data_IF_288967982932
#
_entry.id   IF_288967982932
#
_cell.length_a   1.000
_cell.length_b   1.000
_cell.length_c   1.000
_cell.angle_alpha   90.00
_cell.angle_beta   90.00
_cell.angle_gamma   90.00
#
_symmetry.space_group_name_H-M   'P 1'
#
loop_
_entity.id
_entity.type
_entity.pdbx_description
1 polymer ?
#
# COMPACT_ATOMS: atom_id res chain seq x y z
N UNK A 1 -61.37 25.72 -57.17
CA UNK A 1 -60.20 26.99 -57.64
C UNK A 1 -58.80 26.99 -56.80
N UNK A 2 -57.97 26.87 -58.07
CA UNK A 2 -56.29 26.97 -57.20
C UNK A 2 -56.11 26.04 -56.39
N UNK A 3 -54.92 25.24 -56.68
CA UNK A 3 -53.66 24.64 -56.82
C UNK A 3 -52.49 25.76 -56.08
N UNK A 4 -51.99 25.40 -55.55
CA UNK A 4 -50.42 25.71 -54.86
C UNK A 4 -49.83 24.37 -54.80
N UNK A 5 -49.06 23.47 -55.19
CA UNK A 5 -47.70 22.81 -55.07
C UNK A 5 -46.28 23.39 -54.53
N UNK A 6 -46.20 23.27 -53.79
CA UNK A 6 -44.60 23.74 -53.67
C UNK A 6 -43.93 22.69 -53.67
N UNK A 7 -42.86 22.76 -54.21
CA UNK A 7 -41.61 22.04 -54.67
C UNK A 7 -40.75 21.45 -53.11
N UNK A 8 -40.24 20.70 -53.36
CA UNK A 8 -39.50 19.66 -52.41
C UNK A 8 -38.46 18.54 -52.84
N UNK A 9 -37.62 19.02 -53.85
CA UNK A 9 -36.82 17.71 -54.33
C UNK A 9 -35.80 17.62 -53.20
N UNK A 10 -36.07 16.09 -52.77
CA UNK A 10 -35.04 15.11 -51.93
C UNK A 10 -33.77 14.92 -52.98
N UNK A 11 -32.74 15.56 -52.68
CA UNK A 11 -31.46 15.37 -52.92
C UNK A 11 -31.22 13.80 -52.31
N UNK A 12 -31.29 12.37 -52.87
CA UNK A 12 -30.92 11.21 -52.53
C UNK A 12 -29.36 11.55 -52.17
N UNK A 13 -28.51 11.29 -51.26
CA UNK A 13 -26.90 11.34 -51.00
C UNK A 13 -26.76 10.16 -51.22
N UNK A 14 -25.37 9.96 -51.97
CA UNK A 14 -24.51 8.56 -52.50
C UNK A 14 -23.93 7.98 -51.36
N UNK A 15 -24.87 8.44 -50.09
CA UNK A 15 -24.03 7.46 -49.05
C UNK A 15 -23.85 6.02 -48.96
N UNK A 16 -24.37 5.42 -50.04
CA UNK A 16 -24.17 4.12 -50.30
C UNK A 16 -22.85 3.77 -50.93
N UNK A 17 -22.94 4.34 -51.91
CA UNK A 17 -21.62 4.38 -52.36
C UNK A 17 -20.32 5.22 -51.93
N UNK A 18 -20.42 5.97 -50.66
CA UNK A 18 -18.97 6.50 -49.90
C UNK A 18 -19.12 4.59 -49.12
N UNK A 19 -20.07 4.37 -48.09
CA UNK A 19 -19.68 3.23 -47.63
C UNK A 19 -19.05 1.96 -48.48
N UNK A 20 -19.45 2.04 -49.57
CA UNK A 20 -18.92 1.02 -50.39
C UNK A 20 -17.49 0.84 -50.41
N UNK A 21 -16.68 1.99 -51.09
CA UNK A 21 -15.45 2.40 -51.13
C UNK A 21 -15.04 2.48 -50.03
N UNK A 22 -15.34 2.70 -48.65
CA UNK A 22 -14.29 2.69 -47.63
C UNK A 22 -14.53 1.48 -47.41
N UNK A 23 -15.40 0.34 -47.18
CA UNK A 23 -15.78 -0.93 -47.01
C UNK A 23 -14.54 -2.03 -47.95
N UNK A 24 -14.33 -1.46 -49.56
CA UNK A 24 -13.50 -1.57 -50.10
C UNK A 24 -11.93 -1.37 -49.67
N UNK A 25 -11.70 -0.24 -49.46
CA UNK A 25 -10.44 0.31 -48.86
C UNK A 25 -9.39 -0.56 -47.78
N UNK A 26 -10.79 -0.43 -46.64
CA UNK A 26 -10.18 -1.28 -45.71
C UNK A 26 -10.32 -2.41 -45.53
N UNK A 27 -10.61 -3.57 -46.20
CA UNK A 27 -10.58 -4.76 -47.07
C UNK A 27 -9.02 -4.97 -47.62
N UNK A 28 -8.88 -3.75 -48.65
CA UNK A 28 -7.43 -3.95 -49.31
C UNK A 28 -6.43 -3.57 -48.39
N UNK A 29 -6.50 -2.35 -47.46
CA UNK A 29 -5.61 -2.14 -46.67
C UNK A 29 -5.20 -3.36 -45.54
N UNK A 30 -6.23 -4.06 -45.22
CA UNK A 30 -6.47 -5.10 -44.10
C UNK A 30 -5.21 -6.21 -44.69
N UNK A 31 -5.47 -6.70 -46.16
CA UNK A 31 -5.41 -7.46 -46.96
C UNK A 31 -3.59 -7.70 -46.77
N UNK A 32 -3.05 -5.86 -47.47
CA UNK A 32 -1.73 -5.87 -47.46
C UNK A 32 -1.05 -5.59 -46.28
N UNK A 33 -1.97 -5.63 -45.26
CA UNK A 33 -1.31 -5.40 -43.77
C UNK A 33 -1.15 -7.28 -43.61
N UNK A 34 -1.82 -7.79 -43.45
CA UNK A 34 -1.81 -9.32 -43.46
C UNK A 34 -1.13 -9.99 -44.34
N UNK A 35 -0.77 -9.57 -45.14
CA UNK A 35 0.49 -9.69 -46.19
C UNK A 35 1.75 -9.94 -45.89
N UNK A 36 1.59 -8.58 -45.45
CA UNK A 36 3.36 -7.69 -45.29
C UNK A 36 3.97 -8.35 -43.86
N UNK A 37 3.47 -9.16 -42.83
CA UNK A 37 3.63 -10.02 -41.74
C UNK A 37 4.18 -11.39 -42.18
N UNK A 38 5.24 -11.56 -42.26
CA UNK A 38 5.43 -13.66 -42.80
C UNK A 38 5.13 -14.71 -41.63
N UNK A 39 3.73 -14.99 -41.84
CA UNK A 39 3.90 -16.10 -41.02
C UNK A 39 4.69 -16.94 -40.77
N UNK A 40 5.02 -17.01 -39.41
CA UNK A 40 5.95 -17.63 -38.60
C UNK A 40 4.91 -19.03 -38.33
N UNK A 41 5.44 -20.57 -38.58
CA UNK A 41 4.55 -21.56 -38.48
C UNK A 41 5.44 -21.75 -36.93
N UNK A 42 4.15 -21.88 -36.19
CA UNK A 42 4.61 -22.45 -34.51
C UNK A 42 4.88 -24.15 -34.93
N UNK A 43 5.91 -24.26 -35.59
CA UNK A 43 5.70 -25.62 -35.55
C UNK A 43 7.53 -26.19 -35.42
N UNK A 44 7.19 -26.72 -33.90
CA UNK A 44 8.49 -27.70 -33.59
C UNK A 44 9.73 -26.72 -33.05
N UNK A 45 10.10 -25.92 -31.90
CA UNK A 45 11.02 -25.86 -31.54
C UNK A 45 11.76 -26.91 -31.17
N UNK A 46 12.73 -27.95 -32.14
CA UNK A 46 14.04 -28.44 -31.66
C UNK A 46 15.08 -27.47 -31.27
N UNK A 47 15.65 -27.36 -30.74
CA UNK A 47 16.80 -26.25 -29.65
C UNK A 47 18.09 -27.27 -30.94
N UNK A 48 18.91 -26.36 -31.83
CA UNK A 48 20.09 -27.17 -32.04
C UNK A 48 20.69 -25.97 -31.05
N UNK A 49 21.86 -27.01 -30.46
CA UNK A 49 23.02 -26.43 -30.12
C UNK A 49 23.71 -25.93 -30.51
N UNK A 50 24.52 -24.75 -30.04
CA UNK A 50 24.95 -23.73 -30.84
C UNK A 50 24.35 -22.45 -31.81
N UNK A 51 24.74 -20.95 -31.10
CA UNK A 51 25.29 -20.08 -31.37
C UNK A 51 25.26 -19.23 -30.61
N UNK A 52 26.51 -18.58 -29.92
CA UNK A 52 27.10 -17.48 -29.10
C UNK A 52 26.72 -16.38 -29.70
N UNK A 53 26.44 -15.16 -29.02
CA UNK A 53 26.79 -14.43 -29.29
C UNK A 53 25.75 -13.17 -28.94
N UNK A 54 26.00 -12.94 -27.47
CA UNK A 54 25.55 -11.62 -27.03
C UNK A 54 26.33 -11.14 -25.47
N UNK A 55 27.29 -12.23 -25.20
CA UNK A 55 28.32 -11.73 -23.96
C UNK A 55 29.48 -11.63 -24.31
N UNK A 56 29.82 -11.74 -25.82
CA UNK A 56 31.18 -12.13 -26.30
C UNK A 56 31.41 -10.20 -26.69
N UNK A 57 30.63 -9.21 -26.36
CA UNK A 57 31.15 -8.03 -26.81
C UNK A 57 31.58 -7.01 -25.22
N UNK A 58 30.86 -7.94 -23.84
CA UNK A 58 31.20 -7.74 -22.98
C UNK A 58 33.11 -7.71 -22.15
N UNK A 59 33.49 -8.90 -22.95
CA UNK A 59 34.61 -9.19 -22.40
C UNK A 59 36.04 -8.29 -22.84
N UNK A 60 35.55 -7.87 -23.76
CA UNK A 60 36.82 -6.92 -24.60
C UNK A 60 37.55 -5.77 -23.88
N UNK A 61 37.60 -5.68 -22.90
CA UNK A 61 38.39 -4.19 -22.00
C UNK A 61 38.85 -4.92 -20.91
N UNK A 62 40.29 -5.08 -21.26
CA UNK A 62 41.47 -5.32 -20.21
C UNK A 62 41.30 -6.55 -18.93
N UNK A 63 42.31 -7.31 -19.27
CA UNK A 63 43.23 -7.81 -18.16
C UNK A 63 42.94 -8.44 -16.72
N UNK A 64 42.30 -9.48 -16.77
CA UNK A 64 41.93 -11.10 -16.22
C UNK A 64 42.22 -12.32 -16.92
N UNK A 65 42.98 -13.19 -17.06
CA UNK A 65 43.63 -13.77 -17.46
C UNK A 65 42.65 -15.15 -16.51
N UNK A 66 41.41 -14.94 -17.26
CA UNK A 66 40.77 -16.75 -16.40
C UNK A 66 41.70 -17.99 -17.41
N UNK A 67 41.93 -18.59 -16.75
CA UNK A 67 42.59 -19.75 -17.44
C UNK A 67 41.49 -20.68 -17.50
N UNK A 68 41.25 -21.04 -18.60
CA UNK A 68 39.89 -21.99 -18.68
C UNK A 68 40.54 -23.54 -19.02
N UNK A 69 40.34 -24.01 -17.34
CA UNK A 69 40.65 -25.33 -17.13
C UNK A 69 40.14 -26.34 -15.81
N UNK A 70 39.45 -25.50 -15.10
CA UNK A 70 38.74 -26.03 -13.76
C UNK A 70 37.35 -25.40 -13.71
N UNK A 71 36.24 -26.44 -13.79
CA UNK A 71 35.02 -26.38 -13.20
C UNK A 71 35.42 -25.63 -11.78
N UNK A 72 34.68 -24.29 -11.72
CA UNK A 72 35.26 -23.64 -10.19
C UNK A 72 34.41 -24.72 -9.39
N UNK A 73 35.08 -24.73 -8.60
CA UNK A 73 34.63 -25.55 -6.94
C UNK A 73 34.13 -24.36 -6.31
N UNK A 74 33.00 -24.63 -6.37
CA UNK A 74 32.06 -23.67 -6.12
C UNK A 74 32.11 -23.77 -3.92
N UNK A 75 32.78 -22.63 -3.37
CA UNK A 75 32.98 -22.96 -1.94
C UNK A 75 31.71 -23.49 -0.87
N UNK A 76 32.07 -24.72 -0.08
CA UNK A 76 31.41 -25.49 0.72
C UNK A 76 30.95 -24.10 1.54
N UNK A 77 30.23 -23.30 1.41
CA UNK A 77 30.06 -22.11 2.58
C UNK A 77 28.52 -22.47 3.29
N UNK A 78 29.13 -22.48 4.80
CA UNK A 78 27.26 -22.98 5.22
C UNK A 78 27.61 -21.52 6.49
N UNK A 79 26.60 -20.75 6.75
CA UNK A 79 26.92 -19.74 7.74
C UNK A 79 25.12 -19.86 8.33
N UNK A 80 25.42 -20.10 9.39
CA UNK A 80 23.77 -20.27 10.21
C UNK A 80 23.20 -19.35 10.52
N UNK A 81 23.97 -17.64 10.34
CA UNK A 81 23.62 -16.48 11.26
C UNK A 81 22.81 -15.92 10.05
N UNK A 82 22.76 -16.49 8.43
CA UNK A 82 22.41 -16.02 7.10
C UNK A 82 21.09 -16.05 7.46
N UNK A 83 20.19 -15.17 6.60
CA UNK A 83 18.80 -15.72 6.69
C UNK A 83 18.31 -16.93 6.09
N UNK A 84 17.50 -17.26 6.44
CA UNK A 84 17.01 -18.72 6.00
C UNK A 84 16.86 -18.96 4.83
N UNK A 85 17.93 -19.75 4.26
CA UNK A 85 18.01 -20.41 2.90
C UNK A 85 19.25 -19.46 2.04
N UNK A 86 19.60 -18.93 2.80
CA UNK A 86 21.33 -18.19 2.45
C UNK A 86 22.42 -18.61 2.74
N UNK A 87 22.54 -19.93 3.74
CA UNK A 87 23.23 -19.89 4.36
C UNK A 87 24.46 -20.80 3.68
N UNK A 88 24.23 -20.79 2.15
CA UNK A 88 25.33 -21.51 1.43
C UNK A 88 26.06 -20.00 0.44
N UNK A 89 25.44 -18.93 1.40
CA UNK A 89 25.87 -17.61 0.50
C UNK A 89 27.03 -17.04 1.40
N UNK A 90 28.54 -16.32 1.05
CA UNK A 90 29.14 -15.16 1.84
C UNK A 90 28.52 -14.25 2.51
N UNK A 91 28.81 -14.27 4.17
CA UNK A 91 28.51 -13.07 4.81
C UNK A 91 28.00 -11.70 3.98
N UNK A 92 29.21 -11.50 3.22
CA UNK A 92 29.89 -10.40 2.52
C UNK A 92 29.01 -10.41 1.25
N UNK A 93 28.03 -10.68 0.98
CA UNK A 93 27.46 -10.46 -0.29
C UNK A 93 25.34 -10.56 -0.13
N UNK A 94 25.24 -10.89 1.49
CA UNK A 94 24.04 -11.29 1.89
C UNK A 94 23.52 -9.73 2.13
N UNK A 95 23.14 -9.57 1.49
CA UNK A 95 21.64 -8.39 1.55
C UNK A 95 20.21 -9.03 2.33
N UNK A 96 20.08 -8.97 3.89
CA UNK A 96 18.74 -9.39 4.32
C UNK A 96 17.49 -8.75 4.41
N UNK A 97 17.99 -7.29 4.19
CA UNK A 97 16.82 -6.77 4.20
C UNK A 97 16.70 -5.68 2.70
N UNK A 98 15.80 -4.85 2.27
CA UNK A 98 15.32 -4.38 0.93
C UNK A 98 14.87 -3.02 1.15
N UNK A 99 14.75 -1.93 0.75
CA UNK A 99 13.94 -0.97 0.94
C UNK A 99 13.04 -0.02 -0.71
N UNK A 100 12.21 1.30 -0.52
CA UNK A 100 11.63 1.43 -1.35
C UNK A 100 12.47 2.60 -1.85
N UNK A 101 13.73 2.90 -2.04
CA UNK A 101 14.34 3.73 -2.53
C UNK A 101 14.75 3.89 -3.94
N UNK A 102 14.06 4.56 -4.34
CA UNK A 102 14.11 4.19 -6.35
C UNK A 102 15.59 4.51 -6.64
N UNK A 103 15.89 3.85 -7.63
CA UNK A 103 17.55 3.79 -8.19
C UNK A 103 17.55 4.18 -9.90
N UNK A 104 17.96 4.92 -10.01
CA UNK A 104 18.31 5.35 -11.39
C UNK A 104 18.42 4.24 -11.70
N UNK A 105 18.46 4.12 -13.79
CA UNK A 105 18.55 2.97 -14.51
C UNK A 105 20.25 3.19 -14.94
N UNK A 106 20.90 3.96 -14.76
CA UNK A 106 21.81 4.43 -15.24
C UNK A 106 22.89 5.21 -14.25
N UNK A 107 24.05 5.53 -14.46
CA UNK A 107 24.97 5.87 -13.42
C UNK A 107 25.63 5.07 -12.32
N UNK A 108 26.28 5.78 -11.28
CA UNK A 108 26.63 5.23 -10.53
C UNK A 108 25.83 5.27 -9.24
N UNK A 109 25.69 3.93 -8.80
CA UNK A 109 24.63 3.49 -7.46
C UNK A 109 24.68 4.43 -6.56
N UNK A 110 26.18 4.79 -5.78
CA UNK A 110 26.35 5.77 -4.70
C UNK A 110 25.73 7.48 -5.04
N UNK A 111 25.69 7.09 -6.27
CA UNK A 111 24.90 8.46 -6.14
C UNK A 111 23.53 8.66 -6.34
N UNK A 112 22.65 7.49 -6.43
CA UNK A 112 21.07 7.44 -6.21
C UNK A 112 20.33 8.40 -4.79
N UNK A 113 21.15 7.92 -4.09
CA UNK A 113 20.24 8.56 -2.78
C UNK A 113 21.03 9.02 -1.94
N UNK A 114 21.00 10.60 -2.37
CA UNK A 114 21.38 11.84 -1.81
C UNK A 114 20.86 12.25 -0.56
N UNK A 115 19.50 11.68 -0.26
CA UNK A 115 18.61 11.61 0.92
C UNK A 115 18.31 10.45 1.16
N UNK A 116 17.90 9.60 2.47
CA UNK A 116 17.38 8.45 3.10
C UNK A 116 16.33 9.00 3.22
N UNK A 117 14.93 8.83 2.89
CA UNK A 117 13.73 9.07 3.93
C UNK A 117 13.87 8.01 5.06
N UNK A 118 13.63 8.87 6.71
CA UNK A 118 13.33 8.04 7.72
C UNK A 118 12.06 7.86 7.98
N UNK A 119 10.83 8.22 7.03
CA UNK A 119 9.59 7.57 7.56
C UNK A 119 8.83 7.83 6.19
N UNK A 120 8.05 6.74 6.34
CA UNK A 120 7.08 5.89 5.50
C UNK A 120 5.57 5.92 5.89
N UNK A 121 4.90 7.14 4.70
CA UNK A 121 3.56 7.64 4.74
C UNK A 121 2.37 6.58 3.78
N UNK A 122 1.77 6.12 4.22
CA UNK A 122 0.87 5.23 3.44
C UNK A 122 -0.56 5.89 3.58
N UNK A 123 -1.14 5.44 2.34
CA UNK A 123 -2.58 6.24 2.20
C UNK A 123 -3.50 5.07 1.09
N UNK A 124 -4.46 4.99 1.34
CA UNK A 124 -5.38 3.99 0.63
C UNK A 124 -6.55 4.80 0.02
N UNK A 125 -5.84 4.87 -1.30
CA UNK A 125 -6.85 5.97 -1.86
C UNK A 125 -7.69 5.42 -3.37
N UNK A 126 -9.22 6.63 -3.38
CA UNK A 126 -9.69 6.43 -4.62
C UNK A 126 -9.69 8.05 -5.09
N UNK A 127 -9.73 8.43 -6.51
CA UNK A 127 -9.83 9.49 -7.20
C UNK A 127 -10.50 10.37 -6.57
N UNK A 128 -11.48 10.30 -5.97
CA UNK A 128 -12.44 11.47 -5.48
C UNK A 128 -12.22 11.66 -4.32
N UNK A 129 -10.97 11.17 -3.45
CA UNK A 129 -10.37 11.40 -2.42
C UNK A 129 -9.22 12.42 -2.79
N UNK A 130 -8.70 12.14 -4.28
CA UNK A 130 -7.20 13.37 -4.16
C UNK A 130 -6.74 14.38 -3.55
N UNK A 131 -8.24 15.64 -3.44
CA UNK A 131 -8.03 16.32 -3.20
C UNK A 131 -8.03 16.71 -1.63
N UNK A 132 -8.28 15.90 -0.99
CA UNK A 132 -8.06 15.66 0.74
C UNK A 132 -6.56 14.78 0.81
N UNK A 133 -6.16 14.44 0.04
CA UNK A 133 -4.63 13.53 -0.13
C UNK A 133 -4.01 14.33 -0.39
N UNK A 134 -4.10 15.42 -0.98
CA UNK A 134 -3.22 16.60 -1.73
C UNK A 134 -3.06 17.33 -0.27
N UNK A 135 -3.61 18.01 0.42
CA UNK A 135 -3.90 18.58 2.00
C UNK A 135 -3.32 17.73 2.75
N UNK A 136 -3.32 16.63 2.58
CA UNK A 136 -2.88 15.55 3.86
C UNK A 136 -1.37 15.88 3.25
N UNK A 137 -0.78 15.46 2.18
CA UNK A 137 0.48 15.05 2.06
C UNK A 137 1.60 16.23 2.12
N UNK A 138 0.77 17.50 2.15
CA UNK A 138 1.53 19.01 2.45
C UNK A 138 2.03 18.93 3.44
N UNK A 139 1.18 18.68 4.69
CA UNK A 139 1.57 18.16 5.93
C UNK A 139 3.16 17.25 6.49
N UNK A 140 3.46 16.60 5.50
CA UNK A 140 5.18 16.22 5.76
C UNK A 140 5.64 16.57 4.62
N UNK A 141 6.76 16.93 5.32
CA UNK A 141 7.98 17.35 4.95
C UNK A 141 8.47 16.82 3.70
N UNK A 142 9.65 16.43 3.04
CA UNK A 142 10.14 16.09 1.74
C UNK A 142 11.01 14.80 2.04
N UNK A 143 11.28 14.97 3.30
CA UNK A 143 12.41 13.83 3.62
C UNK A 143 11.35 12.50 4.38
N UNK A 144 9.71 12.46 3.87
CA UNK A 144 9.10 11.56 4.35
C UNK A 144 8.78 10.60 2.80
N UNK A 145 8.43 9.96 3.00
CA UNK A 145 8.34 8.73 1.75
C UNK A 145 6.96 8.57 1.48
N UNK A 146 6.32 9.27 0.46
CA UNK A 146 4.52 8.78 0.71
C UNK A 146 4.59 7.54 -0.64
N UNK A 147 3.44 7.14 -0.23
CA UNK A 147 3.53 5.55 -0.76
C UNK A 147 1.95 6.06 -0.59
N UNK A 148 0.86 5.67 -1.90
CA UNK A 148 -0.33 5.63 -1.99
C UNK A 148 -0.67 3.84 -2.86
N UNK A 149 -1.77 3.64 -1.99
CA UNK A 149 -2.47 2.43 -2.24
C UNK A 149 -3.70 2.43 -3.44
N UNK A 150 -4.07 2.19 -4.79
CA UNK A 150 -5.12 2.85 -5.23
C UNK A 150 -5.81 1.66 -5.14
N UNK A 151 -7.39 1.79 -4.67
CA UNK A 151 -7.91 0.29 -4.53
C UNK A 151 -9.25 0.46 -5.92
N UNK A 152 -8.74 1.59 -6.52
CA UNK A 152 -9.80 2.05 -7.99
C UNK A 152 -9.11 1.94 -9.41
N UNK A 153 -7.82 1.76 -9.04
CA UNK A 153 -6.69 1.09 -10.24
C UNK A 153 -6.30 2.95 -11.21
N UNK A 154 -6.65 3.80 -10.53
CA UNK A 154 -6.38 5.29 -11.34
C UNK A 154 -5.06 5.92 -10.74
N UNK A 155 -3.84 5.34 -11.54
CA UNK A 155 -2.71 6.34 -10.58
C UNK A 155 -2.26 7.15 -11.66
N UNK A 156 -2.49 7.90 -12.95
CA UNK A 156 -2.16 8.38 -13.87
C UNK A 156 -2.74 9.93 -13.74
N UNK A 157 -4.09 10.10 -13.24
CA UNK A 157 -4.80 11.02 -12.68
C UNK A 157 -4.07 12.17 -11.86
N UNK A 158 -3.28 11.76 -11.05
CA UNK A 158 -2.60 11.81 -9.33
C UNK A 158 -1.23 12.51 -10.21
N UNK A 159 -0.38 12.31 -11.47
CA UNK A 159 0.68 13.55 -12.15
C UNK A 159 0.45 14.84 -12.21
N UNK A 160 -0.66 15.39 -11.77
CA UNK A 160 -1.42 16.65 -11.81
C UNK A 160 -0.71 17.47 -10.45
N UNK A 161 -0.12 16.46 -9.58
CA UNK A 161 0.17 16.76 -8.29
C UNK A 161 2.12 16.37 -8.38
N UNK A 162 2.73 17.29 -8.30
CA UNK A 162 4.34 17.13 -8.45
C UNK A 162 4.56 16.46 -7.35
N UNK A 163 4.56 16.09 -6.15
CA UNK A 163 4.72 15.58 -5.18
C UNK A 163 4.36 14.44 -5.47
N UNK A 164 3.34 13.79 -6.04
CA UNK A 164 2.64 12.81 -7.03
C UNK A 164 4.26 11.53 -7.61
N UNK A 165 4.51 13.10 -8.57
CA UNK A 165 5.66 12.20 -9.57
C UNK A 165 6.79 11.60 -8.32
N UNK A 166 6.92 12.05 -7.22
CA UNK A 166 8.10 11.15 -6.39
C UNK A 166 7.19 10.49 -5.43
N UNK A 167 6.14 9.93 -5.52
CA UNK A 167 5.68 9.10 -4.22
C UNK A 167 5.63 7.62 -4.70
N UNK A 168 4.97 6.58 -4.53
CA UNK A 168 5.46 5.18 -4.94
C UNK A 168 4.17 5.06 -4.66
N UNK A 169 3.24 4.60 -6.06
CA UNK A 169 2.08 3.93 -6.49
C UNK A 169 2.02 2.30 -6.71
N UNK A 170 0.99 1.98 -6.11
CA UNK A 170 0.64 0.33 -5.80
C UNK A 170 -0.81 0.60 -6.25
N UNK A 171 -1.05 -0.20 -7.33
CA UNK A 171 -2.34 -0.43 -7.87
C UNK A 171 -2.77 -1.60 -7.96
N UNK A 172 -4.09 -1.76 -6.96
CA UNK A 172 -4.93 -3.37 -7.47
C UNK A 172 -6.01 -2.68 -6.96
N UNK A 173 -7.00 -3.16 -8.13
CA UNK A 173 -8.73 -2.89 -7.82
C UNK A 173 -9.55 -3.62 -6.76
N UNK A 174 -10.62 -2.73 -5.51
CA UNK A 174 -11.10 -3.27 -4.74
C UNK A 174 -9.88 -4.12 -3.55
N UNK A 175 -8.84 -3.81 -3.28
CA UNK A 175 -8.35 -4.16 -2.00
C UNK A 175 -8.41 -2.97 -1.07
N UNK A 176 -8.50 -3.49 0.46
CA UNK A 176 -8.71 -2.76 1.59
C UNK A 176 -7.05 -1.97 1.66
N UNK A 177 -6.71 -1.41 2.90
CA UNK A 177 -5.94 -0.93 3.33
C UNK A 177 -4.43 -1.90 4.07
N UNK A 178 -5.44 -2.81 5.06
CA UNK A 178 -4.82 -4.06 5.61
C UNK A 178 -3.76 -5.26 4.58
N UNK A 179 -4.91 -5.30 3.42
CA UNK A 179 -4.62 -5.81 2.08
C UNK A 179 -3.35 -5.85 1.63
N UNK A 180 -3.31 -4.03 1.46
CA UNK A 180 -1.83 -3.69 0.73
C UNK A 180 -0.75 -3.47 1.85
N UNK A 181 -0.73 -3.45 3.09
CA UNK A 181 0.17 -3.11 4.11
C UNK A 181 0.71 -4.46 4.27
N UNK A 182 -0.15 -5.82 4.05
CA UNK A 182 0.46 -7.18 4.62
C UNK A 182 1.20 -7.74 3.36
N UNK A 183 1.01 -7.18 2.07
CA UNK A 183 1.79 -7.27 0.58
C UNK A 183 3.19 -6.43 0.48
N UNK A 184 2.99 -5.24 1.26
CA UNK A 184 3.81 -4.18 0.35
C UNK A 184 4.21 -3.63 1.59
N UNK A 185 4.31 -3.88 2.91
CA UNK A 185 4.91 -3.57 3.89
C UNK A 185 5.65 -4.23 4.94
N UNK A 186 6.56 -5.46 4.22
CA UNK A 186 7.05 -6.34 4.71
C UNK A 186 7.83 -6.01 5.59
N UNK A 187 8.08 -6.49 6.76
CA UNK A 187 9.41 -5.78 7.84
C UNK A 187 10.63 -5.33 7.50
N UNK A 188 11.19 -6.52 6.92
CA UNK A 188 12.71 -6.23 5.87
C UNK A 188 12.58 -5.54 4.70
N UNK A 189 11.03 -4.97 4.17
CA UNK A 189 11.36 -4.23 2.95
C UNK A 189 11.36 -2.35 3.36
N UNK A 190 10.22 -2.76 4.53
CA UNK A 190 10.19 -1.10 5.66
C UNK A 190 11.38 -0.91 6.58
N UNK A 191 12.19 -1.85 7.30
CA UNK A 191 13.36 -1.78 7.81
C UNK A 191 14.29 -0.27 7.41
N UNK A 192 14.52 0.24 6.55
CA UNK A 192 14.62 2.07 6.65
C UNK A 192 14.44 2.65 7.19
N UNK A 193 13.08 2.67 7.29
CA UNK A 193 12.16 3.74 7.92
C UNK A 193 11.95 3.67 9.63
N UNK A 194 12.22 4.53 10.47
CA UNK A 194 12.04 4.68 11.34
C UNK A 194 10.33 4.76 12.23
N UNK A 195 9.60 5.19 11.74
CA UNK A 195 8.03 5.25 11.39
C UNK A 195 7.65 5.29 9.92
N UNK A 196 6.54 4.24 10.49
CA UNK A 196 5.24 4.21 9.28
C UNK A 196 3.97 4.50 9.77
N UNK A 197 3.14 5.46 8.79
CA UNK A 197 2.08 5.68 8.78
C UNK A 197 1.16 4.70 8.06
N UNK A 198 0.15 4.48 8.96
CA UNK A 198 -1.10 3.77 7.64
C UNK A 198 -2.37 4.26 7.82
N UNK A 199 -2.68 5.10 7.67
CA UNK A 199 -3.20 6.14 7.22
C UNK A 199 -4.81 6.11 6.30
N UNK A 200 -6.25 6.35 6.51
CA UNK A 200 -7.06 5.91 5.93
C UNK A 200 -7.10 7.31 5.06
N UNK A 201 -7.73 7.45 3.87
CA UNK A 201 -7.92 8.50 2.80
C UNK A 201 -9.04 10.29 3.27
N UNK A 202 -9.59 9.83 4.44
CA UNK A 202 -10.97 10.59 4.81
C UNK A 202 -10.27 11.56 6.69
N UNK A 203 -9.09 11.46 6.80
CA UNK A 203 -8.71 12.31 7.61
C UNK A 203 -8.23 13.89 6.83
N UNK A 204 -9.21 14.63 7.81
CA UNK A 204 -8.77 16.40 7.84
C UNK A 204 -7.74 16.67 8.33
N UNK A 205 -6.42 17.37 8.51
CA UNK A 205 -5.03 17.43 8.50
C UNK A 205 -4.60 19.30 8.79
N UNK A 206 -5.98 20.02 9.13
CA UNK A 206 -5.27 21.34 9.38
C UNK A 206 -4.94 21.72 9.99
N UNK A 207 -4.55 20.79 11.09
CA UNK A 207 -4.28 21.08 12.39
C UNK A 207 -2.91 20.06 12.29
N UNK A 208 -2.69 19.43 11.50
CA UNK A 208 -1.32 18.34 12.10
C UNK A 208 -0.44 18.69 11.50
N UNK A 209 0.91 18.73 12.32
CA UNK A 209 2.37 18.65 11.95
C UNK A 209 2.70 17.38 12.33
N UNK A 210 3.49 16.59 10.83
CA UNK A 210 4.37 15.44 11.02
C UNK A 210 5.23 15.52 11.63
N UNK A 211 5.88 16.72 11.92
CA UNK A 211 7.63 16.90 12.08
C UNK A 211 7.45 17.27 13.76
N UNK A 212 6.40 18.13 14.37
CA UNK A 212 6.29 18.50 15.80
C UNK A 212 5.58 16.79 16.08
N UNK A 213 4.58 16.02 15.16
CA UNK A 213 4.13 15.04 15.38
C UNK A 213 5.34 13.65 15.78
N UNK A 214 6.14 13.36 15.08
CA UNK A 214 7.50 12.70 15.28
C UNK A 214 7.91 13.16 16.50
N UNK A 215 8.55 14.31 16.61
CA UNK A 215 9.55 14.55 17.80
C UNK A 215 8.23 14.55 19.03
N UNK A 216 7.30 14.36 19.08
CA UNK A 216 6.23 14.47 20.66
C UNK A 216 6.44 12.85 21.08
N UNK A 217 6.38 11.71 19.59
CA UNK A 217 6.30 10.44 19.47
C UNK A 217 7.38 10.17 20.16
N UNK A 218 8.72 10.54 19.67
CA UNK A 218 10.36 10.31 20.28
C UNK A 218 10.06 10.61 21.48
N UNK A 219 9.62 11.94 22.22
CA UNK A 219 9.99 12.55 23.36
C UNK A 219 9.26 11.28 24.31
N UNK A 220 7.83 10.90 24.29
CA UNK A 220 7.14 10.51 24.76
C UNK A 220 7.02 8.88 24.89
N UNK A 221 8.32 8.37 24.22
CA UNK A 221 9.01 7.13 23.97
C UNK A 221 7.34 5.91 23.15
N UNK A 222 6.96 6.26 22.48
CA UNK A 222 5.65 5.88 22.03
C UNK A 222 5.87 4.40 20.95
N UNK A 223 5.71 3.79 21.03
CA UNK A 223 6.23 2.57 20.12
C UNK A 223 5.15 2.36 18.68
N UNK A 224 3.96 2.34 19.41
CA UNK A 224 2.52 2.57 18.35
C UNK A 224 1.70 4.13 18.74
N UNK A 225 1.20 4.68 17.99
CA UNK A 225 0.38 6.31 18.31
C UNK A 225 -0.22 6.77 16.93
N UNK A 226 -1.37 7.68 17.61
CA UNK A 226 -2.28 7.88 16.47
C UNK A 226 -1.96 9.43 16.77
N UNK A 227 -2.34 10.46 16.16
CA UNK A 227 -3.27 11.95 16.36
C UNK A 227 -4.46 11.79 17.06
N UNK A 228 -4.30 13.03 17.72
CA UNK A 228 -5.72 13.04 18.45
C UNK A 228 -6.98 13.09 17.47
N UNK A 229 -8.23 12.89 18.03
CA UNK A 229 -9.25 12.95 17.18
C UNK A 229 -10.19 14.15 17.32
N UNK A 230 -10.55 14.93 16.69
CA UNK A 230 -11.77 16.15 16.82
C UNK A 230 -12.80 15.62 17.46
N UNK A 231 -13.58 16.37 18.21
CA UNK A 231 -14.57 15.11 18.68
C UNK A 231 -15.71 15.59 18.26
N UNK A 232 -15.87 16.88 17.48
CA UNK A 232 -17.16 17.08 16.24
C UNK A 232 -18.13 16.06 15.61
N UNK A 233 -17.71 15.34 15.21
CA UNK A 233 -17.99 14.43 14.35
C UNK A 233 -18.61 13.12 15.15
N UNK A 234 -18.71 12.58 16.66
CA UNK A 234 -19.00 12.16 17.20
C UNK A 234 -17.86 10.73 16.84
N UNK A 235 -17.58 10.00 18.25
CA UNK A 235 -16.15 9.06 18.22
C UNK A 235 -16.67 7.95 19.07
N UNK A 236 -15.91 6.61 18.34
CA UNK A 236 -16.85 5.49 18.85
C UNK A 236 -15.92 5.07 20.18
N UNK A 237 -14.70 5.29 20.22
CA UNK A 237 -13.82 5.25 21.45
C UNK A 237 -13.70 6.54 22.23
N UNK A 238 -13.64 6.49 23.44
CA UNK A 238 -12.82 7.84 24.21
C UNK A 238 -11.71 8.20 24.41
N UNK A 239 -11.00 6.81 24.07
CA UNK A 239 -9.00 6.38 23.75
C UNK A 239 -8.58 7.46 22.66
N UNK A 240 -9.27 7.74 21.66
CA UNK A 240 -8.83 8.28 20.14
C UNK A 240 -9.06 10.03 20.35
N UNK A 241 -9.76 10.17 21.37
CA UNK A 241 -10.55 11.95 21.39
C UNK A 241 -9.53 12.52 21.55
N UNK A 242 -9.21 13.35 21.19
CA UNK A 242 -8.78 14.88 21.72
C UNK A 242 -9.20 15.23 23.13
N UNK A 243 -8.54 15.90 23.63
CA UNK A 243 -8.53 16.28 25.28
C UNK A 243 -8.06 17.93 25.29
N UNK A 244 -7.11 18.41 24.40
CA UNK A 244 -6.65 19.54 24.31
C UNK A 244 -5.57 20.77 25.36
N UNK A 245 -5.63 19.50 26.24
CA UNK A 245 -5.05 19.93 27.86
C UNK A 245 -3.61 19.48 28.10
N UNK A 246 -3.34 18.57 27.09
CA UNK A 246 -1.93 18.06 26.98
C UNK A 246 -1.21 17.71 25.83
N UNK A 247 -0.16 17.18 25.81
CA UNK A 247 0.85 17.11 24.57
C UNK A 247 0.26 15.32 23.86
N UNK A 248 0.00 14.65 25.06
CA UNK A 248 -0.14 12.81 25.17
C UNK A 248 -0.92 12.33 26.01
N UNK A 249 -1.68 11.43 25.23
CA UNK A 249 -2.45 10.68 26.89
C UNK A 249 -2.24 9.03 26.10
N UNK A 250 -2.48 8.42 27.52
CA UNK A 250 -2.11 7.01 26.99
C UNK A 250 -3.10 6.20 27.61
N UNK A 251 -4.44 6.45 27.99
CA UNK A 251 -5.27 6.40 29.09
C UNK A 251 -6.51 7.16 28.72
N UNK A 252 -7.90 6.58 29.10
CA UNK A 252 -9.11 7.16 28.89
C UNK A 252 -9.92 6.72 30.38
N UNK A 253 -10.96 7.63 30.59
CA UNK A 253 -12.19 7.02 30.92
C UNK A 253 -13.17 6.60 29.81
N UNK A 254 -13.60 5.40 29.79
CA UNK A 254 -14.50 5.02 28.52
C UNK A 254 -15.68 4.97 29.14
N UNK A 255 -16.84 4.29 28.55
CA UNK A 255 -18.11 4.18 28.86
C UNK A 255 -18.41 3.14 29.97
N UNK A 256 -19.23 3.30 30.49
CA UNK A 256 -19.29 2.05 31.74
C UNK A 256 -19.45 0.72 31.34
N UNK A 257 -18.62 -0.25 31.78
CA UNK A 257 -18.48 -1.70 31.49
C UNK A 257 -18.03 -1.76 30.25
N UNK A 258 -17.01 -0.66 29.34
CA UNK A 258 -16.52 -0.96 28.26
C UNK A 258 -14.95 -1.30 28.55
N UNK A 259 -14.03 -0.92 29.77
CA UNK A 259 -13.21 -1.65 30.05
C UNK A 259 -12.96 -3.22 31.34
N UNK A 260 -12.46 -3.65 30.92
CA UNK A 260 -12.35 -5.05 31.89
C UNK A 260 -11.06 -4.84 33.11
N UNK A 261 -10.42 -4.04 32.09
CA UNK A 261 -8.82 -3.14 33.27
C UNK A 261 -8.65 -1.98 33.00
N UNK A 262 -8.33 -1.20 32.89
CA UNK A 262 -7.59 0.24 32.93
C UNK A 262 -6.56 0.50 32.15
N UNK A 263 -5.69 -0.33 32.18
CA UNK A 263 -4.38 -0.68 31.76
C UNK A 263 -4.93 -1.24 29.90
N UNK A 264 -6.18 -2.23 30.00
CA UNK A 264 -6.26 -2.94 28.48
C UNK A 264 -7.11 -1.85 27.58
N UNK A 265 -7.16 -2.35 26.05
CA UNK A 265 -8.17 -1.84 25.36
C UNK A 265 -9.37 -1.99 25.73
N UNK A 266 -10.28 -0.99 25.17
CA UNK A 266 -9.91 0.17 24.62
C UNK A 266 -9.43 1.37 25.81
N UNK A 267 -9.56 1.42 26.93
CA UNK A 267 -9.05 2.16 28.37
C UNK A 267 -7.40 2.87 27.90
N UNK A 268 -7.17 1.76 27.90
CA UNK A 268 -5.45 2.45 27.42
C UNK A 268 -5.06 1.32 26.70
N UNK A 269 -3.23 1.19 25.97
CA UNK A 269 -3.22 0.39 25.31
C UNK A 269 -3.63 0.28 23.54
N UNK A 270 -4.58 1.43 23.01
CA UNK A 270 -5.44 1.05 22.47
C UNK A 270 -5.51 2.60 21.10
N UNK A 271 -4.48 2.57 20.16
CA UNK A 271 -5.51 3.11 19.17
C UNK A 271 -6.14 2.51 17.75
N UNK A 272 -6.75 3.56 17.27
CA UNK A 272 -7.49 3.12 16.10
C UNK A 272 -7.27 2.70 15.04
N UNK A 273 -7.42 1.62 14.19
CA UNK A 273 -6.60 1.52 12.56
C UNK A 273 -6.95 2.26 11.98
N UNK A 274 -7.46 3.51 12.49
CA UNK A 274 -7.95 4.67 10.73
C UNK A 274 -6.39 5.27 10.35
N UNK A 275 -5.56 5.64 11.72
CA UNK A 275 -4.51 6.61 11.80
C UNK A 275 -3.76 6.45 13.06
N UNK A 276 -2.71 4.73 12.60
CA UNK A 276 -2.26 4.18 13.24
C UNK A 276 -0.53 5.12 12.52
N UNK A 277 0.02 5.11 13.27
CA UNK A 277 1.46 4.97 13.23
C UNK A 277 2.46 4.34 14.28
N UNK A 278 3.42 3.37 13.59
CA UNK A 278 4.11 2.29 14.09
C UNK A 278 5.56 2.45 14.29
N UNK A 279 6.35 2.26 15.20
CA UNK A 279 7.76 2.34 15.37
C UNK A 279 8.15 0.92 13.85
N UNK A 280 9.27 0.67 13.40
CA UNK A 280 9.50 -0.27 13.41
C UNK A 280 10.19 -0.88 13.73
N UNK A 281 10.38 -1.57 15.40
CA UNK A 281 10.36 -2.64 15.71
C UNK A 281 8.64 -3.40 16.12
N UNK A 282 7.93 -2.25 16.61
CA UNK A 282 6.06 -2.62 16.50
C UNK A 282 5.65 -3.23 15.08
N UNK A 283 6.30 -2.58 13.83
CA UNK A 283 5.48 -2.92 12.73
C UNK A 283 5.83 -4.35 12.74
N UNK A 284 6.89 -4.45 13.04
CA UNK A 284 7.48 -6.36 12.26
C UNK A 284 7.04 -7.45 13.47
N UNK A 285 6.46 -6.59 14.80
CA UNK A 285 5.41 -7.49 15.10
C UNK A 285 3.86 -7.27 14.31
N UNK A 286 3.23 -6.68 14.38
CA UNK A 286 2.11 -6.37 13.44
C UNK A 286 2.06 -6.42 12.47
N UNK A 287 3.14 -6.85 11.46
CA UNK A 287 2.96 -7.39 9.86
C UNK A 287 2.64 -8.38 10.36
N UNK A 288 3.27 -9.24 11.09
CA UNK A 288 3.04 -10.55 11.53
C UNK A 288 1.93 -10.99 12.34
N UNK A 289 1.39 -10.32 12.47
CA UNK A 289 -0.22 -10.78 12.94
C UNK A 289 -1.24 -10.32 12.42
N UNK A 290 -0.74 -9.48 10.92
CA UNK A 290 -2.20 -9.41 10.01
C UNK A 290 -2.26 -10.78 9.36
N UNK A 291 -3.43 -11.31 9.05
CA UNK A 291 -3.52 -12.37 8.34
C UNK A 291 -4.07 -12.09 7.07
N UNK A 292 -3.35 -13.06 6.15
CA UNK A 292 -3.44 -12.83 4.15
C UNK A 292 -4.89 -12.99 3.96
N UNK A 293 -5.93 -13.52 4.79
CA UNK A 293 -7.63 -13.57 4.26
C UNK A 293 -8.04 -12.45 4.96
N UNK A 294 -7.82 -11.92 6.17
CA UNK A 294 -8.83 -11.02 6.47
C UNK A 294 -8.46 -10.14 6.44
N UNK A 295 -8.88 -9.44 5.23
CA UNK A 295 -8.22 -8.27 4.70
C UNK A 295 -8.50 -6.51 5.32
N UNK A 296 -9.95 -6.96 6.22
CA UNK A 296 -10.26 -5.47 6.49
C UNK A 296 -9.62 -4.78 8.03
N UNK A 297 -9.06 -5.95 8.60
CA UNK A 297 -8.61 -5.56 9.88
C UNK A 297 -8.85 -5.25 11.08
N UNK A 298 -10.26 -4.98 10.68
CA UNK A 298 -11.11 -4.78 12.18
C UNK A 298 -10.99 -5.82 13.16
N UNK A 299 -10.57 -5.30 14.42
CA UNK A 299 -10.09 -5.97 16.12
C UNK A 299 -8.58 -6.09 15.88
N UNK A 300 -7.97 -5.73 14.95
CA UNK A 300 -6.57 -5.48 15.17
C UNK A 300 -5.94 -4.53 16.30
N UNK A 301 -6.60 -3.20 16.41
CA UNK A 301 -6.62 -2.31 17.02
C UNK A 301 -6.69 -2.37 18.73
N UNK A 302 -7.19 -3.78 18.73
CA UNK A 302 -7.91 -4.77 20.00
C UNK A 302 -6.19 -5.76 20.80
N UNK A 303 -5.80 -5.85 19.59
CA UNK A 303 -4.47 -7.24 19.63
C UNK A 303 -3.32 -5.81 19.57
N UNK A 304 -2.92 -4.89 18.93
CA UNK A 304 -2.01 -4.59 19.13
C UNK A 304 -1.07 -4.22 20.13
N UNK A 305 -1.35 -4.06 21.62
CA UNK A 305 -1.07 -4.14 22.56
C UNK A 305 -0.06 -5.54 22.52
N UNK A 306 -0.01 -6.80 22.20
CA UNK A 306 0.74 -7.89 22.07
C UNK A 306 2.29 -7.37 21.53
N UNK A 307 2.45 -6.43 20.32
CA UNK A 307 3.42 -5.91 20.06
C UNK A 307 4.77 -4.94 21.12
N UNK A 308 4.35 -4.87 21.93
CA UNK A 308 4.62 -4.02 22.44
C UNK A 308 4.79 -3.97 24.22
N UNK A 309 5.97 -4.05 24.84
CA UNK A 309 5.49 -3.90 26.71
C UNK A 309 6.56 -2.74 27.08
N UNK A 310 5.65 -2.03 28.22
CA UNK A 310 4.46 -2.42 28.71
C UNK A 310 3.50 -1.33 27.69
N UNK A 311 2.31 -2.03 26.82
CA UNK A 311 1.74 -1.40 26.44
C UNK A 311 0.70 -0.33 26.48
N UNK A 312 0.96 -0.03 27.44
CA UNK A 312 0.06 0.79 28.47
C UNK A 312 0.81 2.21 28.61
N UNK A 313 1.80 2.13 28.64
CA UNK A 313 2.95 3.19 28.38
C UNK A 313 3.32 3.71 26.86
N UNK A 314 3.89 2.81 26.39
CA UNK A 314 4.16 2.73 24.93
C UNK A 314 2.95 2.83 23.83
N UNK A 315 1.66 2.92 24.00
CA UNK A 315 0.56 2.87 22.86
C UNK A 315 -0.26 4.26 23.30
N UNK A 316 -0.45 5.21 22.65
CA UNK A 316 -1.11 6.60 23.19
C UNK A 316 -1.15 7.57 21.80
N UNK A 317 -2.37 8.42 22.29
CA UNK A 317 -2.57 9.20 21.56
C UNK A 317 -1.91 10.66 21.67
N UNK A 318 -1.12 11.49 20.57
CA UNK A 318 -0.80 12.68 20.15
C UNK A 318 -1.46 13.42 20.34
N UNK A 319 -2.03 13.96 22.06
CA UNK A 319 -3.42 14.89 21.56
C UNK A 319 -3.19 16.18 21.11
N UNK A 320 -1.67 16.50 21.40
CA UNK A 320 -1.39 18.37 20.71
C UNK A 320 -1.50 18.28 19.17
N UNK A 321 -1.52 17.33 18.43
CA UNK A 321 -0.93 17.04 16.87
C UNK A 321 -2.64 16.36 16.56
N UNK A 322 -3.61 16.80 15.78
CA UNK A 322 -5.26 16.44 16.01
C UNK A 322 -5.21 15.88 14.33
N UNK A 323 -6.32 15.35 13.85
CA UNK A 323 -6.75 15.26 12.56
C UNK A 323 -8.27 15.37 12.88
N UNK A 324 -9.23 15.25 11.80
CA UNK A 324 -10.76 15.45 11.91
C UNK A 324 -11.29 14.33 10.72
N UNK A 325 -12.18 13.46 11.56
CA UNK A 325 -12.53 12.24 10.47
C UNK A 325 -13.65 12.67 9.74
N UNK A 326 -13.45 12.84 8.59
CA UNK A 326 -14.56 13.82 7.65
C UNK A 326 -15.87 12.54 7.19
N UNK A 327 -15.36 11.84 7.39
CA UNK A 327 -16.73 10.49 7.26
C UNK A 327 -17.19 10.78 5.52
N UNK A 328 -15.45 10.86 4.81
CA UNK A 328 -15.81 10.89 3.23
C UNK A 328 -16.27 9.39 2.67
N UNK A 329 -17.29 8.89 1.68
CA UNK A 329 -17.50 7.36 1.54
C UNK A 329 -16.45 7.11 0.93
N UNK A 330 -15.82 6.23 0.84
CA UNK A 330 -15.07 5.18 0.31
C UNK A 330 -15.29 4.25 0.18
N UNK A 331 -13.89 2.93 0.10
CA UNK A 331 -13.90 1.74 -0.75
C UNK A 331 -15.29 0.66 0.09
N UNK A 332 -15.73 1.44 1.21
CA UNK A 332 -17.23 0.60 1.67
C UNK A 332 -18.26 0.37 0.43
N UNK A 333 -18.32 2.13 -0.20
CA UNK A 333 -19.27 1.51 -0.91
C UNK A 333 -19.24 1.11 -2.78
N UNK A 334 -17.77 0.22 -2.65
CA UNK A 334 -17.29 -0.29 -3.89
C UNK A 334 -17.62 -2.03 -3.53
N UNK A 335 -18.52 -2.41 -2.30
CA UNK A 335 -19.08 -3.47 -2.30
C UNK A 335 -20.35 -3.94 -3.55
N UNK A 336 -20.59 -5.18 -3.46
CA UNK A 336 -22.62 -5.42 -3.82
C UNK A 336 -23.42 -5.39 -3.57
N UNK A 337 -24.42 -4.53 -4.23
CA UNK A 337 -25.46 -4.41 -3.37
C UNK A 337 -26.16 -5.87 -3.37
N UNK A 338 -27.13 -6.63 -2.55
CA UNK A 338 -27.87 -7.51 -2.69
C UNK A 338 -28.95 -7.66 -1.97
N UNK A 339 -30.51 -8.25 -2.44
CA UNK A 339 -31.54 -8.16 -1.62
C UNK A 339 -32.25 -6.61 -1.68
N UNK A 340 -31.60 -5.48 -2.60
CA UNK A 340 -31.83 -3.95 -1.95
C UNK A 340 -31.55 -3.44 -0.95
N UNK A 341 -29.86 -4.11 0.05
CA UNK A 341 -29.43 -3.48 0.70
C UNK A 341 -28.30 -2.63 0.09
N UNK A 342 -27.56 -1.52 0.60
CA UNK A 342 -26.60 -0.97 0.17
C UNK A 342 -25.56 -1.41 0.01
N UNK A 343 -24.64 -1.48 -0.74
CA UNK A 343 -23.25 -1.86 -1.05
C UNK A 343 -22.02 -1.79 0.47
N UNK A 344 -22.04 -0.89 0.71
CA UNK A 344 -21.45 -0.63 2.38
C UNK A 344 -21.98 -1.52 3.54
N UNK A 345 -23.47 -1.71 3.39
CA UNK A 345 -23.72 -3.10 4.24
C UNK A 345 -23.44 -4.34 4.27
N UNK A 346 -22.67 -4.47 2.87
CA UNK A 346 -22.43 -5.94 2.78
C UNK A 346 -20.91 -5.84 3.17
N UNK A 347 -20.28 -5.09 2.98
CA UNK A 347 -18.26 -4.44 3.09
C UNK A 347 -18.79 -4.66 4.75
N UNK A 348 -19.20 -4.22 5.44
CA UNK A 348 -20.04 -3.84 6.84
C UNK A 348 -20.41 -5.19 7.58
N UNK A 349 -20.99 -6.22 7.15
CA UNK A 349 -21.01 -6.98 7.44
C UNK A 349 -19.83 -8.51 7.37
N UNK A 350 -18.77 -8.41 6.24
CA UNK A 350 -17.71 -8.94 6.23
C UNK A 350 -17.25 -8.10 7.31
N UNK A 351 -16.41 -6.86 7.28
CA UNK A 351 -15.59 -6.59 8.53
C UNK A 351 -15.91 -7.08 10.07
N UNK A 352 -17.42 -7.41 10.17
CA UNK A 352 -17.47 -7.82 11.64
C UNK A 352 -17.26 -9.51 11.26
N UNK A 353 -17.79 -10.15 10.30
CA UNK A 353 -17.56 -11.64 10.39
C UNK A 353 -15.83 -11.90 10.21
N UNK A 354 -15.20 -11.11 9.59
CA UNK A 354 -13.65 -11.13 9.70
C UNK A 354 -13.09 -10.63 11.37
N UNK A 355 -13.73 -9.68 11.47
CA UNK A 355 -13.29 -9.78 13.20
C UNK A 355 -13.15 -11.18 13.87
N UNK A 356 -14.58 -11.55 14.18
CA UNK A 356 -14.90 -12.56 14.52
C UNK A 356 -14.51 -13.55 14.88
N UNK A 357 -13.64 -13.89 13.38
CA UNK A 357 -13.11 -15.29 13.16
C UNK A 357 -11.31 -14.54 13.73
N UNK A 358 -11.19 -13.64 13.61
CA UNK A 358 -9.41 -13.23 13.98
C UNK A 358 -9.44 -13.07 15.35
N UNK A 359 -10.64 -12.99 16.39
CA UNK A 359 -10.98 -13.14 17.69
C UNK A 359 -10.89 -14.56 18.07
N UNK A 360 -11.39 -15.34 17.06
CA UNK A 360 -11.28 -16.77 17.51
C UNK A 360 -10.15 -17.11 17.27
N UNK A 361 -9.32 -17.20 16.00
CA UNK A 361 -8.03 -17.62 15.74
C UNK A 361 -7.38 -16.74 17.25
N UNK A 362 -7.02 -16.16 16.97
CA UNK A 362 -6.57 -15.79 18.08
C UNK A 362 -6.30 -16.07 19.60
N UNK A 363 -7.75 -16.54 20.06
CA UNK A 363 -8.18 -17.22 21.38
C UNK A 363 -7.78 -18.60 20.89
N UNK A 364 -7.97 -19.20 20.29
CA UNK A 364 -7.49 -20.43 19.93
C UNK A 364 -6.14 -20.80 20.20
N UNK A 365 -5.19 -20.10 19.57
CA UNK A 365 -4.20 -19.99 19.25
C UNK A 365 -3.34 -19.61 20.79
N UNK A 366 -3.90 -18.89 21.43
CA UNK A 366 -3.38 -18.41 22.60
C UNK A 366 -3.87 -19.43 23.62
N UNK A 367 -4.36 -20.09 23.94
CA UNK A 367 -5.35 -21.39 24.78
C UNK A 367 -4.10 -22.87 24.22
N UNK A 368 -4.18 -23.26 23.01
CA UNK A 368 -3.15 -24.04 22.28
C UNK A 368 -1.50 -24.11 23.03
N UNK A 369 -1.03 -22.51 22.80
CA UNK A 369 0.30 -22.08 23.37
C UNK A 369 0.13 -22.30 24.94
N UNK A 370 -0.86 -21.98 25.70
CA UNK A 370 -0.65 -22.66 26.97
C UNK A 370 -0.96 -23.79 27.49
N UNK A 371 -1.77 -24.56 26.54
CA UNK A 371 -1.64 -26.38 27.25
C UNK A 371 -0.46 -26.89 26.29
N UNK A 372 0.73 -26.00 25.58
CA UNK A 372 1.82 -26.49 25.39
C UNK A 372 2.75 -26.24 25.96
N UNK A 373 2.52 -25.25 27.15
CA UNK A 373 3.38 -24.52 28.01
C UNK A 373 3.50 -24.49 29.18
#
# INVERSE_FOLDING_TARGET
MRTLHRSGTIKKSNASARLVITTIMGMVFGYFIGVSFPFVPLTKINLPSESLSSLDVALNDENHSFGLGRTPLIPKIYVPTNPRGAEALPEGIVVSESDFYPRRLWGEPSEDLKRKPKCLVTFTVGLDQKSNIDAAVKKFPEDFQIMLFHYDGRTSEWDQFEWSQRAIHVSVRKQTKWWYAKRFLHPDVVAPYDYIFIWDEDLGTEHFNAEKYIQLVKKHRLDISQPGLEPNGGLTWEMTKRRGDREVHKDTREKPGWCSDPRLPPCAAFVEIMAPVFSREAWRCVWHMIQNDLVHGWGLDFALRRCVEPAHEKIGVVDSQWVVHQVVPSLGNQGQSENGKAPWEGVRARCRNEWAIFQDRLANADKSYIADH
#
